data_IF_779240900255
#
_entry.id   IF_779240900255
#
_cell.length_a   1.000
_cell.length_b   1.000
_cell.length_c   1.000
_cell.angle_alpha   90.00
_cell.angle_beta   90.00
_cell.angle_gamma   90.00
#
_symmetry.space_group_name_H-M   'P 1'
#
loop_
_entity.id
_entity.type
_entity.pdbx_description
1 polymer ?
#
# COMPACT_ATOMS: atom_id res chain seq x y z
N UNK A 1 -24.76 84.16 18.97
CA UNK A 1 -23.92 82.66 19.11
C UNK A 1 -23.80 81.20 19.70
N UNK A 2 -23.88 80.97 18.63
CA UNK A 2 -24.31 79.59 17.96
C UNK A 2 -22.95 78.81 17.89
N UNK A 3 -22.30 78.19 18.97
CA UNK A 3 -21.22 77.01 19.25
C UNK A 3 -21.85 75.62 18.12
N UNK A 4 -20.69 75.57 16.86
CA UNK A 4 -20.66 74.24 16.36
C UNK A 4 -20.00 73.60 17.10
N UNK A 5 -20.53 72.48 17.42
CA UNK A 5 -19.65 70.93 17.81
C UNK A 5 -19.38 70.15 16.83
N UNK A 6 -18.14 69.49 16.43
CA UNK A 6 -17.44 68.90 15.29
C UNK A 6 -17.75 67.59 16.16
N UNK A 7 -17.97 66.95 15.25
CA UNK A 7 -18.13 65.10 16.23
C UNK A 7 -17.08 64.80 15.31
N UNK A 8 -15.98 64.19 15.73
CA UNK A 8 -15.18 63.41 15.31
C UNK A 8 -15.42 61.32 14.94
N UNK A 9 -15.67 60.88 13.88
CA UNK A 9 -15.87 59.63 13.77
C UNK A 9 -14.59 59.08 13.68
N UNK A 10 -13.96 58.33 14.87
CA UNK A 10 -12.60 57.64 14.38
C UNK A 10 -13.21 55.92 13.57
N UNK A 11 -12.93 55.89 12.41
CA UNK A 11 -12.93 54.60 11.91
C UNK A 11 -11.84 53.85 12.67
N UNK A 12 -11.92 52.43 13.04
CA UNK A 12 -11.12 51.76 13.04
C UNK A 12 -10.83 50.90 12.01
N UNK A 13 -9.84 50.63 11.32
CA UNK A 13 -9.73 49.68 10.03
C UNK A 13 -9.22 48.11 10.34
N UNK A 14 -10.31 47.07 11.08
CA UNK A 14 -9.72 45.84 11.40
C UNK A 14 -8.90 44.98 10.09
N UNK A 15 -7.88 44.75 10.05
CA UNK A 15 -7.10 44.09 9.24
C UNK A 15 -7.15 42.76 10.00
N UNK A 16 -8.24 42.06 8.83
CA UNK A 16 -7.89 40.48 9.07
C UNK A 16 -7.16 39.86 7.89
N UNK A 17 -6.23 39.47 8.96
CA UNK A 17 -5.22 38.63 8.41
C UNK A 17 -5.51 37.13 7.83
N UNK A 18 -6.76 36.80 6.78
CA UNK A 18 -6.22 35.92 6.22
C UNK A 18 -5.43 34.83 6.42
N UNK A 19 -4.57 34.02 7.44
CA UNK A 19 -3.43 32.80 7.33
C UNK A 19 -3.68 31.47 6.17
N UNK A 20 -3.79 31.94 4.96
CA UNK A 20 -3.52 30.85 3.87
C UNK A 20 -2.52 29.70 4.74
N UNK A 21 -3.42 28.28 5.13
CA UNK A 21 -2.84 27.29 5.69
C UNK A 21 -2.01 26.41 4.07
N UNK A 22 -1.16 26.40 3.81
CA UNK A 22 -0.40 25.66 2.78
C UNK A 22 -0.75 24.38 3.57
N UNK A 23 -0.99 23.31 2.95
CA UNK A 23 -1.37 22.01 3.12
C UNK A 23 0.05 21.87 1.98
N UNK A 24 0.85 21.43 2.70
CA UNK A 24 2.05 20.57 2.48
C UNK A 24 1.57 19.19 1.55
N UNK A 25 1.77 19.20 0.23
CA UNK A 25 1.19 17.27 -0.58
C UNK A 25 1.52 16.43 0.51
N UNK A 26 1.01 15.74 0.71
CA UNK A 26 1.52 14.43 1.56
C UNK A 26 2.08 13.65 0.35
N UNK A 27 3.18 13.37 0.11
CA UNK A 27 4.29 12.62 -0.93
C UNK A 27 3.67 11.31 -0.47
N UNK A 28 2.38 10.47 -1.35
CA UNK A 28 2.14 8.98 -1.10
C UNK A 28 3.51 8.46 -1.20
N UNK A 29 3.89 7.31 -0.57
CA UNK A 29 5.16 6.37 -0.94
C UNK A 29 4.72 6.06 -2.50
N UNK A 30 5.73 6.27 -3.44
CA UNK A 30 6.11 5.67 -4.42
C UNK A 30 6.16 4.45 -4.56
N UNK A 31 5.62 3.75 -5.37
CA UNK A 31 5.35 2.38 -5.97
C UNK A 31 6.33 2.32 -7.20
N UNK A 32 6.72 1.45 -7.50
CA UNK A 32 7.82 1.02 -9.21
C UNK A 32 7.53 -0.57 -9.08
N UNK A 33 6.79 -0.91 -10.26
CA UNK A 33 6.59 -2.18 -10.57
C UNK A 33 7.07 -2.38 -11.81
N UNK A 34 7.89 -3.49 -12.64
CA UNK A 34 8.95 -3.75 -13.30
C UNK A 34 9.33 -5.21 -12.98
N UNK A 35 10.64 -5.23 -13.80
CA UNK A 35 11.08 -6.53 -13.89
C UNK A 35 12.83 -6.07 -13.52
N UNK A 36 13.11 -7.32 -13.05
CA UNK A 36 14.78 -6.73 -12.44
C UNK A 36 15.59 -6.74 -13.70
N UNK A 37 16.35 -6.01 -14.24
CA UNK A 37 17.44 -6.30 -15.09
C UNK A 37 18.86 -6.45 -14.48
N UNK A 38 19.17 -5.92 -13.34
CA UNK A 38 20.41 -5.83 -12.64
C UNK A 38 20.76 -6.10 -10.96
N UNK A 39 21.67 -6.71 -9.94
CA UNK A 39 21.41 -6.19 -9.00
C UNK A 39 22.84 -6.11 -8.54
N UNK A 40 23.49 -4.81 -7.68
CA UNK A 40 25.06 -4.64 -8.04
C UNK A 40 25.00 -3.91 -7.04
N UNK A 41 26.05 -4.08 -5.78
CA UNK A 41 26.46 -3.24 -4.64
C UNK A 41 25.14 -2.51 -4.09
N UNK A 42 24.04 -2.82 -3.96
CA UNK A 42 23.29 -2.17 -3.09
C UNK A 42 22.49 -1.31 -4.00
N UNK A 43 22.65 -1.31 -5.28
CA UNK A 43 21.47 -1.34 -6.48
C UNK A 43 20.74 -1.94 -7.00
N UNK A 44 19.53 -1.64 -7.61
CA UNK A 44 18.78 -2.91 -8.57
C UNK A 44 18.30 -1.91 -9.81
N UNK A 45 18.51 -2.41 -10.91
CA UNK A 45 18.05 -1.76 -12.28
C UNK A 45 16.62 -2.61 -12.48
N UNK A 46 15.63 -1.54 -12.59
CA UNK A 46 14.23 -2.43 -12.88
C UNK A 46 13.22 -1.78 -14.29
N UNK A 47 13.30 -2.45 -15.32
CA UNK A 47 12.64 -2.22 -16.34
C UNK A 47 10.90 -2.18 -16.12
N UNK A 48 10.36 -0.71 -16.14
CA UNK A 48 9.02 -0.70 -15.87
C UNK A 48 8.29 -0.71 -16.72
N UNK A 49 6.82 -1.22 -16.52
CA UNK A 49 6.03 -1.09 -17.49
C UNK A 49 5.99 0.03 -18.40
N UNK A 50 6.21 1.02 -18.25
CA UNK A 50 6.25 2.13 -19.35
C UNK A 50 7.37 2.26 -20.08
N UNK A 51 8.36 1.41 -20.27
CA UNK A 51 9.32 0.99 -21.00
C UNK A 51 10.69 1.69 -20.64
N UNK A 52 10.76 2.30 -19.45
CA UNK A 52 11.81 2.87 -18.98
C UNK A 52 12.80 1.75 -18.03
N UNK A 53 14.13 2.07 -17.31
CA UNK A 53 15.05 1.15 -16.78
C UNK A 53 15.00 2.64 -16.06
N UNK A 54 14.68 2.38 -14.20
CA UNK A 54 15.21 3.08 -13.66
C UNK A 54 16.25 2.26 -12.71
N UNK A 55 17.68 2.78 -12.14
CA UNK A 55 18.11 2.55 -11.24
C UNK A 55 18.22 2.86 -9.73
N UNK A 56 17.69 2.32 -8.91
CA UNK A 56 17.36 2.08 -7.82
C UNK A 56 18.32 2.09 -6.23
N UNK A 57 18.75 2.53 -5.63
CA UNK A 57 19.55 2.53 -4.51
C UNK A 57 18.76 1.66 -3.14
N UNK A 58 19.01 0.88 -2.82
CA UNK A 58 18.56 -0.12 -1.58
C UNK A 58 18.82 0.90 -0.38
N UNK A 59 18.42 1.08 0.31
CA UNK A 59 18.28 1.64 1.74
C UNK A 59 19.29 -0.15 2.86
N UNK A 60 20.42 0.54 3.46
CA UNK A 60 21.01 -0.28 4.30
C UNK A 60 20.04 -1.10 5.34
N UNK A 61 18.89 -0.80 5.46
CA UNK A 61 17.89 -1.48 6.29
C UNK A 61 16.66 -2.12 5.59
N UNK A 62 17.02 -1.66 4.51
CA UNK A 62 15.74 -2.39 3.21
C UNK A 62 15.62 -3.95 2.98
N UNK A 63 13.69 -4.16 3.46
CA UNK A 63 13.43 -5.09 3.43
C UNK A 63 13.20 -6.09 1.88
N UNK A 64 13.60 -7.43 1.87
CA UNK A 64 13.51 -8.15 1.10
C UNK A 64 12.25 -9.39 1.66
N UNK A 65 11.16 -9.42 0.46
CA UNK A 65 10.42 -10.10 0.58
C UNK A 65 9.96 -11.41 -0.79
N UNK A 66 9.54 -12.18 -0.62
CA UNK A 66 9.28 -13.62 -1.63
C UNK A 66 8.01 -13.60 -1.69
N UNK A 67 7.60 -13.38 -3.05
CA UNK A 67 6.01 -14.24 -2.95
C UNK A 67 5.78 -15.22 -4.14
N UNK A 68 5.28 -16.45 -3.46
CA UNK A 68 4.91 -17.47 -4.33
C UNK A 68 3.14 -17.37 -4.24
N UNK A 69 3.10 -18.36 -5.33
CA UNK A 69 1.18 -18.67 -5.72
C UNK A 69 0.91 -19.66 -4.68
N UNK A 70 -0.31 -19.89 -3.82
CA UNK A 70 -0.31 -20.90 -2.51
C UNK A 70 -2.03 -20.63 -3.14
N UNK A 71 -2.50 -21.94 -2.85
CA UNK A 71 -4.18 -22.05 -3.18
C UNK A 71 -4.77 -21.33 -2.30
N UNK A 72 -6.03 -21.13 -2.36
CA UNK A 72 -7.31 -20.91 -1.17
C UNK A 72 -7.16 -21.22 0.08
N UNK A 73 -6.87 -22.33 -0.18
CA UNK A 73 -6.88 -23.24 1.62
C UNK A 73 -5.78 -22.50 2.23
N UNK A 74 -4.62 -21.82 1.75
CA UNK A 74 -3.69 -21.03 2.83
C UNK A 74 -4.84 -19.97 3.63
N UNK A 75 -5.73 -19.51 3.33
CA UNK A 75 -6.19 -18.51 3.74
C UNK A 75 -6.90 -19.02 5.21
N UNK A 76 -6.56 -19.22 6.47
CA UNK A 76 -7.04 -19.76 7.72
C UNK A 76 -7.37 -18.94 9.22
N UNK A 77 -8.42 -18.77 9.43
CA UNK A 77 -8.72 -18.27 10.65
C UNK A 77 -7.31 -17.89 11.43
N UNK A 78 -7.49 -16.98 11.86
CA UNK A 78 -6.09 -16.49 13.05
C UNK A 78 -4.58 -16.51 11.92
N UNK A 79 -4.87 -16.70 10.94
CA UNK A 79 -3.69 -15.78 9.59
C UNK A 79 -2.86 -14.04 10.13
N UNK A 80 -2.68 -13.54 9.72
CA UNK A 80 -2.42 -12.47 9.30
C UNK A 80 -2.32 -12.60 7.80
N UNK A 81 -3.11 -11.28 7.01
CA UNK A 81 -3.36 -11.21 6.22
C UNK A 81 -3.21 -9.68 5.05
N UNK A 82 -2.41 -9.75 4.06
CA UNK A 82 -2.94 -8.54 3.15
C UNK A 82 -4.04 -8.62 2.34
N UNK A 83 -5.18 -7.65 1.98
CA UNK A 83 -6.05 -8.09 1.30
C UNK A 83 -5.90 -6.96 0.40
N UNK A 84 -6.32 -6.49 -1.07
CA UNK A 84 -6.45 -5.69 -1.48
C UNK A 84 -7.81 -5.85 -2.24
N UNK A 85 -8.66 -4.72 -2.36
CA UNK A 85 -10.17 -4.98 -2.46
C UNK A 85 -10.49 -3.49 -3.17
N UNK A 86 -11.56 -3.44 -3.79
CA UNK A 86 -12.28 -2.38 -4.53
C UNK A 86 -13.70 -2.91 -3.80
N UNK A 87 -15.08 -1.86 -3.94
CA UNK A 87 -16.35 -1.87 -3.65
C UNK A 87 -16.63 -2.02 -5.05
N UNK A 88 -17.76 -3.11 -5.04
CA UNK A 88 -18.65 -3.37 -5.52
C UNK A 88 -19.86 -3.82 -5.08
N UNK A 89 -21.18 -3.35 -5.53
CA UNK A 89 -22.28 -3.23 -5.35
C UNK A 89 -22.53 -3.30 -3.72
N UNK A 90 -21.48 -2.47 -2.95
CA UNK A 90 -21.60 -1.95 -1.32
C UNK A 90 -20.89 -2.81 -0.66
N UNK A 91 -20.17 -3.96 -1.83
CA UNK A 91 -19.46 -4.67 -0.55
C UNK A 91 -18.14 -4.87 -1.10
N UNK A 92 -17.03 -4.54 -0.32
CA UNK A 92 -15.28 -5.02 -0.38
C UNK A 92 -15.37 -6.54 -0.77
N UNK A 93 -14.63 -6.31 -2.37
CA UNK A 93 -14.53 -7.70 -3.05
C UNK A 93 -12.86 -7.77 -3.21
N UNK A 94 -12.29 -8.56 -2.49
CA UNK A 94 -10.67 -8.95 -2.88
C UNK A 94 -10.45 -9.25 -4.28
N UNK A 95 -9.33 -8.45 -4.90
CA UNK A 95 -8.42 -8.58 -6.24
C UNK A 95 -7.09 -9.44 -6.09
N UNK A 96 -6.81 -9.37 -4.55
CA UNK A 96 -5.21 -10.52 -4.24
C UNK A 96 -5.34 -10.47 -2.88
N UNK A 97 -5.00 -11.28 -2.65
CA UNK A 97 -4.70 -11.92 -1.19
C UNK A 97 -2.92 -12.62 -1.00
N UNK A 98 -2.79 -11.30 0.42
CA UNK A 98 -1.51 -11.67 0.87
C UNK A 98 -1.47 -12.86 2.06
N UNK A 99 -0.66 -13.94 1.70
CA UNK A 99 -1.11 -14.71 3.29
C UNK A 99 0.64 -14.34 3.98
N UNK A 100 0.40 -13.69 5.07
CA UNK A 100 1.94 -13.45 5.42
C UNK A 100 2.49 -14.62 6.29
N UNK A 101 3.85 -14.69 6.21
CA UNK A 101 4.57 -15.77 7.40
C UNK A 101 4.18 -15.21 8.83
N UNK A 102 4.25 -15.65 9.58
CA UNK A 102 4.09 -15.35 10.93
C UNK A 102 4.93 -14.45 11.42
N UNK A 103 6.48 -14.36 11.26
CA UNK A 103 7.37 -13.54 11.45
C UNK A 103 7.39 -11.98 11.09
N UNK A 104 6.46 -11.78 9.93
CA UNK A 104 5.60 -10.87 9.37
C UNK A 104 4.56 -10.20 10.05
N UNK A 105 4.06 -10.98 11.07
CA UNK A 105 2.53 -10.72 11.75
C UNK A 105 2.55 -8.75 12.23
N UNK A 106 1.39 -8.31 11.50
CA UNK A 106 1.85 -6.78 11.76
C UNK A 106 2.38 -5.95 11.03
N UNK A 107 2.76 -6.48 9.88
CA UNK A 107 3.20 -5.36 9.13
C UNK A 107 2.37 -5.13 8.11
N UNK A 108 2.89 -3.11 8.54
CA UNK A 108 1.39 -2.05 7.85
C UNK A 108 0.18 -2.39 7.88
N UNK A 109 0.13 -3.03 9.51
CA UNK A 109 -1.24 -3.25 10.11
C UNK A 109 -2.34 -1.82 9.72
N UNK A 110 -3.28 -2.53 9.39
CA UNK A 110 -4.31 -1.44 8.90
C UNK A 110 -5.21 -1.64 7.94
N UNK A 111 -6.26 -0.54 7.36
CA UNK A 111 -6.83 -0.11 6.18
C UNK A 111 -6.74 1.17 5.57
N UNK A 112 -6.31 1.52 4.34
CA UNK A 112 -5.79 2.62 3.82
C UNK A 112 -5.89 2.20 1.77
N UNK A 113 -5.94 3.59 1.39
CA UNK A 113 -5.69 3.99 -0.04
C UNK A 113 -4.79 2.77 -0.70
N UNK A 114 -4.73 2.26 -1.42
CA UNK A 114 -3.76 1.34 -2.48
C UNK A 114 -3.70 1.53 -3.83
N UNK A 115 -2.91 1.49 -4.46
CA UNK A 115 -2.64 2.00 -5.89
C UNK A 115 -2.52 0.39 -7.15
N UNK A 116 -3.10 -0.37 -6.48
CA UNK A 116 -3.06 -1.45 -7.71
C UNK A 116 -4.02 -1.07 -9.21
N UNK A 117 -4.65 -1.02 -8.77
CA UNK A 117 -5.95 -0.68 -10.51
C UNK A 117 -6.09 1.21 -10.46
N UNK A 118 -6.46 1.42 -11.64
CA UNK A 118 -6.71 2.55 -11.74
C UNK A 118 -8.41 2.67 -11.55
N UNK A 119 -9.36 2.16 -10.21
CA UNK A 119 -10.26 2.62 -9.80
C UNK A 119 -9.69 2.50 -8.04
N UNK A 120 -10.37 3.41 -7.49
CA UNK A 120 -9.85 3.14 -6.14
C UNK A 120 -10.44 1.99 -5.40
N UNK A 121 -8.94 1.55 -4.79
CA UNK A 121 -9.10 0.08 -3.92
C UNK A 121 -8.45 0.73 -2.41
N UNK A 122 -8.32 -0.46 -1.65
CA UNK A 122 -8.06 -0.33 -0.56
C UNK A 122 -6.86 -1.56 0.02
N UNK A 123 -5.88 -1.38 0.59
CA UNK A 123 -5.09 -2.73 1.08
C UNK A 123 -5.66 -2.47 2.54
N UNK A 124 -6.08 -3.86 3.15
CA UNK A 124 -6.49 -4.43 4.66
C UNK A 124 -5.45 -5.10 5.16
N UNK A 125 -3.67 -4.70 5.63
CA UNK A 125 -3.52 -5.43 6.49
C UNK A 125 -3.96 -6.14 7.65
N UNK A 126 -4.24 -7.02 8.28
CA UNK A 126 -5.47 -7.64 9.53
C UNK A 126 -5.06 -9.26 9.79
N UNK A 127 -5.55 -9.85 10.85
CA UNK A 127 -5.94 -11.02 11.59
C UNK A 127 -7.44 -10.97 11.00
N UNK A 128 -7.19 -12.53 10.17
CA UNK A 128 -8.44 -13.26 10.03
C UNK A 128 -9.28 -13.48 11.55
N UNK A 129 -9.98 -13.22 11.45
CA UNK A 129 -11.27 -13.42 12.74
C UNK A 129 -11.85 -14.21 13.01
N UNK A 130 -12.62 -14.30 11.71
CA UNK A 130 -13.64 -15.33 10.93
C UNK A 130 -13.34 -15.74 9.85
N UNK A 131 -14.12 -16.87 8.96
CA UNK A 131 -14.35 -16.98 7.57
C UNK A 131 -15.51 -17.84 7.83
N UNK A 132 -16.35 -16.92 6.40
CA UNK A 132 -17.62 -17.99 5.98
C UNK A 132 -17.60 -18.52 4.83
N UNK A 133 -18.37 -19.68 4.32
CA UNK A 133 -18.27 -20.19 3.09
C UNK A 133 -19.40 -19.36 2.15
N UNK A 134 -19.37 -18.92 1.36
CA UNK A 134 -20.49 -18.30 0.96
C UNK A 134 -20.90 -18.38 -0.88
N UNK A 135 -21.48 -19.77 -1.17
CA UNK A 135 -21.65 -20.07 -2.05
C UNK A 135 -19.84 -20.63 -2.78
N UNK A 136 -19.58 -20.42 -3.69
CA UNK A 136 -18.08 -20.26 -4.18
C UNK A 136 -17.43 -19.28 -3.76
N UNK A 137 -17.79 -18.42 -2.78
CA UNK A 137 -16.93 -17.48 -2.40
C UNK A 137 -16.67 -17.52 -1.22
N UNK A 138 -15.48 -16.81 -0.40
CA UNK A 138 -14.98 -17.22 1.09
C UNK A 138 -15.55 -15.58 1.48
N UNK A 139 -15.98 -15.27 2.51
CA UNK A 139 -16.19 -14.06 3.45
C UNK A 139 -15.53 -14.30 4.53
N UNK A 140 -14.45 -13.77 4.54
CA UNK A 140 -13.43 -13.08 5.77
C UNK A 140 -13.77 -11.90 6.96
N UNK A 141 -14.08 -12.00 8.54
CA UNK A 141 -13.69 -10.88 8.75
C UNK A 141 -12.12 -10.48 9.17
N UNK A 142 -12.19 -9.61 9.31
CA UNK A 142 -10.65 -9.05 9.62
C UNK A 142 -10.59 -7.86 10.77
N UNK A 143 -9.94 -8.26 11.38
CA UNK A 143 -9.19 -7.44 12.89
C UNK A 143 -8.40 -6.91 12.81
N UNK A 144 -7.92 -5.59 13.09
CA UNK A 144 -6.78 -4.08 13.17
C UNK A 144 -6.83 -3.71 14.20
N UNK A 145 -5.45 -3.30 14.34
CA UNK A 145 -5.91 -2.26 15.69
C UNK A 145 -6.97 -0.78 15.85
N UNK A 146 -7.51 -0.73 14.65
CA UNK A 146 -8.05 0.41 14.49
C UNK A 146 -9.54 0.40 13.67
N UNK A 147 -9.59 -1.17 13.86
CA UNK A 147 -11.34 -1.58 13.42
C UNK A 147 -10.96 -3.17 12.56
N UNK A 148 -12.04 -3.03 12.00
CA UNK A 148 -12.79 -4.20 11.37
C UNK A 148 -12.66 -4.02 10.13
N UNK A 149 -12.75 -5.06 8.86
CA UNK A 149 -13.59 -5.06 7.85
C UNK A 149 -13.91 -6.71 7.37
N UNK A 150 -14.93 -6.19 6.10
CA UNK A 150 -15.58 -7.57 6.10
C UNK A 150 -15.33 -7.84 4.49
N UNK A 151 -14.87 -8.76 3.66
CA UNK A 151 -14.29 -8.61 2.51
C UNK A 151 -14.39 -10.28 2.33
N UNK A 152 -15.08 -9.95 0.76
CA UNK A 152 -15.62 -11.06 -0.15
C UNK A 152 -14.58 -11.31 -0.64
N UNK A 153 -13.46 -12.63 -0.64
CA UNK A 153 -12.60 -13.35 -1.68
C UNK A 153 -13.44 -14.16 -2.99
N UNK A 154 -13.13 -13.92 -3.71
CA UNK A 154 -13.75 -14.83 -5.15
C UNK A 154 -13.04 -15.40 -5.68
N UNK A 155 -13.39 -16.99 -6.34
CA UNK A 155 -12.25 -17.77 -6.08
C UNK A 155 -11.32 -17.27 -7.51
N UNK A 156 -11.79 -16.44 -8.29
CA UNK A 156 -10.43 -15.92 -8.73
C UNK A 156 -9.74 -15.09 -8.26
N UNK A 157 -9.62 -14.69 -7.27
CA UNK A 157 -8.74 -13.35 -6.57
C UNK A 157 -6.92 -14.69 -6.50
N UNK A 158 -6.30 -13.77 -6.98
CA UNK A 158 -4.91 -13.98 -6.89
C UNK A 158 -4.67 -14.32 -5.14
N UNK A 159 -3.75 -15.30 -5.17
CA UNK A 159 -3.45 -15.81 -3.46
C UNK A 159 -2.09 -16.02 -3.63
N UNK A 160 -1.35 -15.38 -2.30
CA UNK A 160 0.31 -15.29 -2.62
C UNK A 160 0.38 -15.58 -0.90
N UNK A 161 1.75 -16.15 -0.79
CA UNK A 161 2.79 -16.34 0.20
C UNK A 161 2.92 -15.21 0.49
N UNK A 162 3.47 -14.88 1.70
CA UNK A 162 4.38 -13.61 1.96
C UNK A 162 5.65 -13.86 2.52
N UNK A 163 6.61 -14.11 1.93
CA UNK A 163 7.59 -14.67 3.37
C UNK A 163 8.99 -13.26 3.08
N UNK A 164 9.81 -13.40 4.21
CA UNK A 164 11.14 -13.01 4.25
C UNK A 164 12.26 -13.47 3.15
N UNK A 165 12.43 -12.52 2.34
CA UNK A 165 13.69 -13.07 1.58
C UNK A 165 15.55 -12.75 1.73
N UNK A 166 16.12 -13.46 1.30
CA UNK A 166 17.15 -13.37 1.30
C UNK A 166 18.01 -12.99 -0.20
N UNK A 167 19.32 -11.98 -0.12
CA UNK A 167 19.46 -11.03 -0.97
C UNK A 167 19.72 -11.74 -2.26
N UNK A 168 20.12 -12.89 -2.27
CA UNK A 168 20.33 -14.02 -3.28
C UNK A 168 19.01 -14.25 -4.56
N UNK A 169 18.00 -13.73 -3.77
CA UNK A 169 16.73 -13.97 -4.69
C UNK A 169 16.12 -12.48 -5.53
N UNK A 170 17.16 -11.15 -5.41
CA UNK A 170 17.38 -10.72 -6.78
C UNK A 170 18.06 -10.94 -7.78
N UNK A 171 17.30 -12.03 -8.52
CA UNK A 171 17.71 -12.46 -9.38
C UNK A 171 17.11 -11.84 -10.91
N UNK A 172 18.21 -11.28 -11.95
CA UNK A 172 17.63 -10.96 -13.49
C UNK A 172 16.66 -11.56 -13.72
N UNK A 173 15.71 -11.17 -14.19
CA UNK A 173 14.19 -11.50 -14.68
C UNK A 173 13.21 -11.86 -14.45
N UNK A 174 13.37 -11.24 -12.79
CA UNK A 174 12.21 -11.27 -11.97
C UNK A 174 11.15 -10.42 -12.00
N UNK A 175 10.20 -10.89 -11.39
CA UNK A 175 8.99 -9.31 -11.68
C UNK A 175 9.39 -8.40 -10.18
N UNK A 176 9.12 -7.57 -9.69
CA UNK A 176 9.60 -6.76 -8.65
C UNK A 176 8.54 -5.50 -8.50
N UNK A 177 8.17 -5.38 -7.42
CA UNK A 177 7.71 -4.15 -6.87
C UNK A 177 8.63 -4.17 -5.52
N UNK A 178 8.92 -2.64 -5.99
CA UNK A 178 9.44 -1.74 -4.93
C UNK A 178 8.74 -0.64 -4.54
N UNK A 179 9.44 -0.44 -3.06
CA UNK A 179 8.55 0.80 -2.10
C UNK A 179 9.20 0.85 -1.81
N UNK A 180 9.27 2.65 -2.07
CA UNK A 180 10.33 3.54 -1.94
C UNK A 180 10.46 4.52 -0.73
N UNK A 181 11.39 4.77 0.01
CA UNK A 181 10.77 5.60 0.98
C UNK A 181 10.32 6.82 0.74
N UNK A 182 9.33 7.29 1.89
CA UNK A 182 8.59 8.67 1.48
C UNK A 182 9.34 9.91 0.77
N UNK A 183 10.61 10.27 0.94
CA UNK A 183 11.40 11.42 0.60
C UNK A 183 11.79 10.55 -1.14
N UNK A 184 11.44 9.62 -1.55
CA UNK A 184 11.62 9.07 -2.71
C UNK A 184 13.75 8.72 -3.00
N UNK A 185 13.91 9.18 -1.68
CA UNK A 185 15.81 8.36 -2.56
C UNK A 185 15.94 7.20 -2.76
N UNK A 186 15.83 5.89 -1.81
CA UNK A 186 15.77 4.82 -1.75
C UNK A 186 14.86 3.90 -1.33
N UNK A 187 14.80 2.48 -2.04
CA UNK A 187 14.08 1.48 -1.91
C UNK A 187 14.17 1.09 -0.48
N UNK A 188 12.84 1.09 0.19
CA UNK A 188 12.85 0.77 1.76
C UNK A 188 12.33 -1.07 1.45
N UNK A 189 12.02 -1.57 0.53
CA UNK A 189 11.49 -2.70 0.42
C UNK A 189 11.16 -2.92 -0.60
N UNK A 190 11.90 -4.23 -0.73
CA UNK A 190 11.44 -5.11 -2.46
C UNK A 190 10.85 -6.34 -2.48
N UNK A 191 9.72 -6.61 -2.80
CA UNK A 191 8.68 -7.69 -2.75
C UNK A 191 9.51 -8.04 -4.45
N UNK A 192 10.13 -9.58 -4.40
CA UNK A 192 9.97 -10.29 -5.48
C UNK A 192 9.42 -11.23 -5.41
N UNK A 193 8.71 -11.61 -6.63
CA UNK A 193 7.93 -12.62 -7.53
C UNK A 193 8.99 -14.05 -7.49
N UNK A 194 8.36 -15.49 -6.96
CA UNK A 194 8.86 -16.33 -7.30
C UNK A 194 9.49 -16.39 -9.04
N UNK A 195 10.10 -17.25 -9.64
CA UNK A 195 10.06 -17.84 -10.72
C UNK A 195 8.10 -17.98 -11.33
N UNK A 196 8.61 -17.46 -12.51
CA UNK A 196 7.11 -16.74 -13.72
C UNK A 196 6.01 -16.40 -12.20
N UNK A 197 5.97 -15.91 -10.99
CA UNK A 197 4.98 -14.87 -10.55
C UNK A 197 5.47 -13.68 -10.90
N UNK A 198 3.95 -12.80 -10.87
CA UNK A 198 4.19 -11.54 -10.67
C UNK A 198 3.92 -11.18 -9.26
N UNK A 199 4.70 -10.26 -8.57
CA UNK A 199 3.95 -9.54 -7.18
C UNK A 199 2.57 -8.79 -7.83
N UNK A 200 1.30 -9.55 -6.88
CA UNK A 200 0.19 -8.95 -7.29
C UNK A 200 -0.10 -7.82 -6.19
N UNK A 201 0.78 -6.60 -6.36
CA UNK A 201 0.59 -5.61 -5.71
C UNK A 201 0.99 -4.28 -6.80
#
# INVERSE_FOLDING_TARGET
MLMCRTLWVSIAAATVLVGVLLSAPAFAQAHIRGTLTAAKDGTISVQTAKGGTESIKLANDASLFLVTTVDMSAIQAGKFVGITSVEQDGKRVAREVHVFDESLRGLAEGHYPWDLESKPNMMTNANIAKIEEVGTDRVVRLNYARGEQTITIPMSATVVAFDKAPADQLAVGRKVFVVMKKDGSEAAAVVIGAEGVKPPM
#
